data_IF_069632653612
#
_entry.id   IF_069632653612
#
_cell.length_a   1.000
_cell.length_b   1.000
_cell.length_c   1.000
_cell.angle_alpha   90.00
_cell.angle_beta   90.00
_cell.angle_gamma   90.00
#
_symmetry.space_group_name_H-M   'P 1'
#
loop_
_entity.id
_entity.type
_entity.pdbx_description
1 polymer ?
#
# COMPACT_ATOMS: atom_id res chain seq x y z
N UNK A 1 14.76 5.40 4.01
CA UNK A 1 15.07 4.57 4.61
C UNK A 1 14.81 3.57 6.02
N UNK A 2 14.38 1.86 5.73
CA UNK A 2 13.42 1.28 7.04
C UNK A 2 14.68 0.27 6.85
N UNK A 3 14.96 -0.11 8.21
CA UNK A 3 15.40 -1.02 9.14
C UNK A 3 14.65 -2.30 9.73
N UNK A 4 14.42 -3.59 8.85
CA UNK A 4 13.56 -4.34 9.72
C UNK A 4 14.80 -5.56 10.75
N UNK A 5 14.22 -5.30 12.10
CA UNK A 5 14.86 -5.90 13.41
C UNK A 5 14.13 -7.49 13.61
N UNK A 6 15.04 -8.24 13.19
CA UNK A 6 13.88 -9.47 13.88
C UNK A 6 13.77 -10.02 15.26
N UNK A 7 13.57 -9.85 16.30
CA UNK A 7 13.51 -11.10 17.47
C UNK A 7 13.36 -12.35 17.44
N UNK A 8 13.92 -12.98 18.40
CA UNK A 8 13.85 -14.64 18.43
C UNK A 8 12.05 -14.51 19.22
N UNK A 9 11.37 -13.74 19.89
CA UNK A 9 10.27 -14.22 20.22
C UNK A 9 9.18 -13.47 19.53
N UNK A 10 8.05 -14.03 20.04
CA UNK A 10 6.91 -13.38 19.49
C UNK A 10 6.33 -11.70 19.95
N UNK A 11 6.71 -11.36 20.71
CA UNK A 11 6.55 -9.82 20.97
C UNK A 11 7.54 -8.93 20.43
N UNK A 12 7.17 -7.85 20.08
CA UNK A 12 7.95 -6.59 19.45
C UNK A 12 8.27 -5.93 20.76
N UNK A 13 9.31 -5.68 21.30
CA UNK A 13 10.14 -4.24 22.25
C UNK A 13 9.27 -3.17 21.94
N UNK A 14 8.61 -2.14 22.57
CA UNK A 14 8.47 -0.73 21.62
C UNK A 14 9.19 0.27 21.84
N UNK A 15 10.41 -0.12 22.48
CA UNK A 15 12.16 0.33 22.27
C UNK A 15 12.99 -0.97 22.07
N UNK A 16 14.05 -0.46 21.16
CA UNK A 16 15.83 -1.05 21.39
C UNK A 16 16.30 0.17 21.44
N UNK A 17 17.74 -0.60 21.99
CA UNK A 17 18.83 0.54 22.08
C UNK A 17 19.66 -0.29 20.75
N UNK A 18 20.13 0.39 19.92
CA UNK A 18 21.33 0.37 18.76
C UNK A 18 22.10 1.19 18.11
N UNK A 19 23.41 1.16 19.01
CA UNK A 19 24.50 1.80 19.28
C UNK A 19 24.18 2.75 20.56
N UNK A 20 24.28 4.09 20.69
CA UNK A 20 23.91 5.13 21.10
C UNK A 20 22.19 5.76 20.95
N UNK A 21 21.87 5.13 20.28
CA UNK A 21 20.67 5.77 19.99
C UNK A 21 19.05 4.69 20.54
N UNK A 22 18.24 5.05 21.33
CA UNK A 22 17.27 4.56 21.12
C UNK A 22 16.13 4.32 20.34
N UNK A 23 15.95 3.44 19.46
CA UNK A 23 14.87 3.16 18.21
C UNK A 23 13.39 2.75 18.83
N UNK A 24 12.32 3.39 18.73
CA UNK A 24 11.01 2.67 18.45
C UNK A 24 11.11 1.77 17.57
N UNK A 25 10.11 0.71 18.06
CA UNK A 25 9.79 -0.50 17.49
C UNK A 25 8.59 -0.37 17.11
N UNK A 26 8.23 -1.05 15.60
CA UNK A 26 6.64 -1.53 15.36
C UNK A 26 6.92 -2.64 14.45
N UNK A 27 5.78 -3.46 14.61
CA UNK A 27 5.56 -4.68 13.61
C UNK A 27 5.60 -4.20 12.16
N UNK A 28 6.67 -5.28 11.59
CA UNK A 28 6.55 -4.67 10.05
C UNK A 28 5.16 -5.07 9.77
N UNK A 29 4.83 -4.15 8.64
CA UNK A 29 3.50 -4.32 7.74
C UNK A 29 4.23 -4.00 6.65
N UNK A 30 4.02 -4.97 5.67
CA UNK A 30 4.14 -5.21 4.22
C UNK A 30 3.07 -4.39 3.45
N UNK A 31 3.56 -3.37 2.61
CA UNK A 31 2.33 -2.80 2.33
C UNK A 31 2.38 -3.17 0.90
N UNK A 32 1.45 -3.28 0.51
CA UNK A 32 1.30 -4.05 -0.89
C UNK A 32 0.92 -2.71 -2.00
N UNK A 33 2.09 -2.05 -2.95
CA UNK A 33 2.14 -1.36 -3.51
C UNK A 33 1.01 -1.30 -5.12
N UNK A 34 0.52 -0.78 -5.31
CA UNK A 34 -0.80 -0.55 -5.95
C UNK A 34 -0.31 0.43 -7.19
N UNK A 35 -0.27 0.44 -8.95
CA UNK A 35 0.51 1.52 -9.20
C UNK A 35 -0.90 2.45 -9.30
N UNK A 36 -0.56 4.12 -9.24
CA UNK A 36 -1.53 4.93 -9.43
C UNK A 36 -1.99 5.29 -10.85
N UNK A 37 -0.75 4.50 -12.15
CA UNK A 37 -1.31 5.05 -13.35
C UNK A 37 -2.22 3.83 -13.57
N UNK A 38 -1.67 2.32 -13.37
CA UNK A 38 -2.34 1.44 -14.13
C UNK A 38 -3.19 0.91 -13.56
N UNK A 39 -3.20 0.82 -12.01
CA UNK A 39 -4.13 0.20 -10.78
C UNK A 39 -3.40 -1.11 -10.55
N UNK A 40 -2.11 -1.79 -11.39
CA UNK A 40 -2.04 -2.86 -11.17
C UNK A 40 -0.74 -3.29 -9.89
N UNK A 41 -0.73 -4.25 -9.50
CA UNK A 41 -0.32 -4.39 -7.79
C UNK A 41 1.14 -4.61 -8.16
N UNK A 42 2.30 -4.69 -7.03
CA UNK A 42 3.66 -5.51 -7.29
C UNK A 42 4.79 -4.31 -7.54
N UNK A 43 4.29 -2.84 -8.10
CA UNK A 43 4.99 -1.88 -8.69
C UNK A 43 4.34 -0.32 -8.42
N UNK A 44 5.03 0.10 -7.91
CA UNK A 44 4.58 1.78 -8.26
C UNK A 44 4.45 2.76 -9.43
N UNK A 45 3.77 3.76 -9.26
CA UNK A 45 3.82 4.65 -10.56
C UNK A 45 4.99 5.04 -11.19
N UNK A 46 6.27 5.41 -10.01
CA UNK A 46 7.55 5.53 -11.10
C UNK A 46 8.36 4.86 -11.26
N UNK A 47 7.76 3.19 -11.46
CA UNK A 47 8.30 2.74 -12.22
C UNK A 47 7.59 1.62 -13.04
N UNK A 48 6.36 2.15 -13.70
CA UNK A 48 5.08 1.48 -14.08
C UNK A 48 6.17 1.20 -15.46
N UNK A 49 5.67 0.27 -16.12
CA UNK A 49 5.97 -0.56 -17.56
C UNK A 49 4.83 0.37 -18.30
N UNK A 50 3.85 0.69 -18.13
CA UNK A 50 2.95 1.38 -19.01
C UNK A 50 2.16 2.48 -17.99
N UNK A 51 2.77 3.36 -17.86
CA UNK A 51 2.52 4.65 -17.34
C UNK A 51 1.29 5.59 -18.57
N UNK A 52 0.99 5.54 -19.34
CA UNK A 52 0.26 6.01 -20.32
C UNK A 52 -1.47 5.27 -19.84
N UNK A 53 -1.08 4.06 -19.52
CA UNK A 53 -2.77 3.38 -19.41
C UNK A 53 -3.44 3.46 -17.95
N UNK A 54 -3.70 5.20 -18.10
CA UNK A 54 -4.23 5.86 -16.53
C UNK A 54 -5.96 5.15 -16.76
N UNK A 55 -6.09 4.75 -15.53
CA UNK A 55 -7.15 4.03 -15.08
C UNK A 55 -7.97 5.22 -13.87
N UNK A 56 -9.49 4.62 -14.09
CA UNK A 56 -9.97 5.36 -12.42
C UNK A 56 -9.44 4.52 -11.16
N UNK A 57 -9.39 5.20 -9.91
CA UNK A 57 -8.76 5.05 -8.89
C UNK A 57 -9.90 4.77 -8.28
N UNK A 58 -10.95 5.01 -8.59
CA UNK A 58 -12.63 4.55 -7.83
C UNK A 58 -13.11 2.58 -8.35
N UNK A 59 -13.09 2.95 -9.80
CA UNK A 59 -13.38 1.56 -10.44
C UNK A 59 -12.97 0.85 -11.34
N UNK A 60 -11.56 1.62 -11.29
CA UNK A 60 -10.52 0.65 -12.56
C UNK A 60 -10.85 0.70 -13.78
N UNK A 61 -11.87 1.73 -14.32
CA UNK A 61 -12.08 2.13 -15.72
C UNK A 61 -11.24 2.37 -16.48
N UNK A 62 -10.24 1.98 -18.05
CA UNK A 62 -9.55 2.41 -18.13
C UNK A 62 -10.64 3.70 -19.37
N UNK A 63 -9.06 4.96 -18.97
CA UNK A 63 -9.53 6.27 -19.50
C UNK A 63 -10.67 7.26 -19.48
N UNK A 64 -10.97 6.96 -18.02
CA UNK A 64 -11.76 7.84 -17.53
C UNK A 64 -11.64 9.34 -17.17
N UNK A 65 -12.20 10.57 -17.39
CA UNK A 65 -12.12 11.86 -17.20
C UNK A 65 -12.88 11.52 -15.53
N UNK A 66 -12.16 12.30 -14.60
CA UNK A 66 -13.16 12.83 -13.43
C UNK A 66 -14.06 12.49 -13.31
N UNK A 67 -15.40 13.29 -14.23
CA UNK A 67 -16.85 13.03 -13.65
C UNK A 67 -17.56 12.29 -14.40
N UNK A 68 -17.23 10.61 -13.98
CA UNK A 68 -18.31 9.30 -14.83
C UNK A 68 -18.60 8.76 -13.53
N UNK A 69 -20.18 8.49 -13.22
CA UNK A 69 -20.81 7.63 -12.73
C UNK A 69 -19.77 6.46 -11.72
N UNK A 70 -19.33 7.03 -10.71
CA UNK A 70 -18.32 5.72 -10.68
C UNK A 70 -18.59 5.61 -9.29
N UNK A 71 -18.97 3.88 -9.39
CA UNK A 71 -18.87 3.39 -8.15
C UNK A 71 -17.78 2.49 -7.60
N UNK A 72 -16.90 3.28 -6.31
CA UNK A 72 -15.58 3.08 -6.09
C UNK A 72 -15.76 1.62 -5.54
N UNK A 73 -14.40 1.00 -5.88
CA UNK A 73 -14.38 -0.80 -5.90
C UNK A 73 -12.76 -0.66 -5.50
N UNK A 74 -12.58 -1.33 -4.45
CA UNK A 74 -11.08 -1.82 -4.42
C UNK A 74 -10.75 -2.95 -4.76
N UNK A 75 -9.95 -3.64 -5.69
CA UNK A 75 -9.56 -4.22 -6.26
C UNK A 75 -8.76 -5.57 -5.66
N UNK A 76 -8.13 -5.02 -4.36
CA UNK A 76 -7.55 -5.43 -3.50
C UNK A 76 -8.30 -6.20 -2.25
N UNK A 77 -9.36 -5.57 -1.56
CA UNK A 77 -10.47 -6.25 -0.73
C UNK A 77 -11.83 -6.15 -1.20
N UNK A 78 -12.55 -5.97 -2.93
CA UNK A 78 -13.78 -5.82 -2.76
C UNK A 78 -14.85 -4.55 -2.19
N UNK A 79 -13.87 -3.58 -1.25
CA UNK A 79 -14.94 -2.89 -0.61
C UNK A 79 -14.83 -1.62 -1.46
N UNK A 80 -16.29 -0.85 -0.88
CA UNK A 80 -16.82 0.20 -1.36
C UNK A 80 -15.54 1.83 -0.97
N UNK A 81 -14.27 1.39 -1.28
CA UNK A 81 -13.72 3.22 -0.91
C UNK A 81 -12.58 2.83 -2.38
N UNK A 82 -11.67 3.66 -2.26
CA UNK A 82 -10.78 4.39 -3.29
C UNK A 82 -9.33 3.12 -3.78
N UNK A 83 -9.07 2.29 -4.92
CA UNK A 83 -7.96 2.05 -4.85
C UNK A 83 -6.44 2.32 -4.31
N UNK A 84 -5.85 2.11 -3.24
CA UNK A 84 -4.56 2.60 -2.44
C UNK A 84 -4.78 3.22 -1.66
N UNK A 85 -6.44 3.48 -0.93
CA UNK A 85 -6.83 4.58 -0.10
C UNK A 85 -5.99 4.01 0.95
N UNK A 86 -5.84 4.83 2.61
CA UNK A 86 -4.92 4.24 3.54
C UNK A 86 -6.17 3.53 4.66
N UNK A 87 -7.44 3.53 4.23
CA UNK A 87 -8.50 2.60 5.05
C UNK A 87 -8.93 1.23 4.49
N UNK A 88 -7.87 0.79 3.73
CA UNK A 88 -7.82 -0.26 2.91
C UNK A 88 -6.91 -0.99 4.13
N UNK A 89 -7.53 -1.91 4.43
CA UNK A 89 -7.04 -2.91 5.82
C UNK A 89 -6.29 -4.29 5.00
N UNK A 90 -6.57 -4.64 3.71
CA UNK A 90 -5.84 -5.70 2.83
C UNK A 90 -4.76 -4.79 1.84
N UNK A 91 -4.54 -3.42 2.39
CA UNK A 91 -3.01 -2.87 1.94
C UNK A 91 -2.23 -3.06 2.98
N UNK A 92 -2.07 -3.53 3.87
CA UNK A 92 -0.67 -3.69 4.82
C UNK A 92 -1.43 -5.46 5.67
N UNK A 93 -0.25 -6.18 4.86
CA UNK A 93 0.21 -7.80 5.32
C UNK A 93 0.69 -7.59 6.94
N UNK A 94 0.26 -7.90 7.54
CA UNK A 94 0.47 -7.95 8.99
C UNK A 94 1.52 -9.55 8.69
N UNK A 95 2.64 -9.66 8.85
CA UNK A 95 3.34 -10.75 8.76
C UNK A 95 2.81 -12.03 10.30
#
# INVERSE_FOLDING_TARGET
MAVIVLFEGFKVPTYVRYGGALLRCSLYRKQVDICYYCGRLGHRADVCPNPQARICRGCGAPSSPKDHQCTPTCELCGSNHQMAERTCRARYKTP
#
